data_IF_132150308994
#
_entry.id   IF_132150308994
#
_cell.length_a   1.000
_cell.length_b   1.000
_cell.length_c   1.000
_cell.angle_alpha   90.00
_cell.angle_beta   90.00
_cell.angle_gamma   90.00
#
_symmetry.space_group_name_H-M   'P 1'
#
loop_
_entity.id
_entity.type
_entity.pdbx_description
1 polymer ?
#
# COMPACT_ATOMS: atom_id res chain seq x y z
N UNK A 1 -9.06 -45.91 -9.69
CA UNK A 1 -9.68 -44.74 -9.15
C UNK A 1 -9.87 -43.40 -9.13
N UNK A 2 -10.65 -43.02 -9.63
CA UNK A 2 -10.30 -41.31 -9.93
C UNK A 2 -10.37 -40.44 -8.19
N UNK A 3 -9.29 -40.10 -7.68
CA UNK A 3 -9.86 -38.87 -6.67
C UNK A 3 -10.67 -37.88 -7.65
N UNK A 4 -11.68 -37.67 -5.93
CA UNK A 4 -12.36 -36.91 -6.41
C UNK A 4 -11.83 -35.38 -5.91
N UNK A 5 -11.33 -34.58 -6.75
CA UNK A 5 -10.69 -33.28 -6.47
C UNK A 5 -12.20 -32.39 -5.98
N UNK A 6 -12.62 -32.49 -4.92
CA UNK A 6 -13.52 -31.56 -4.45
C UNK A 6 -13.91 -31.40 -3.34
N UNK A 7 -13.09 -31.05 -2.17
CA UNK A 7 -13.52 -30.22 -1.14
C UNK A 7 -12.89 -29.07 -0.33
N UNK A 8 -12.59 -28.18 -0.83
CA UNK A 8 -12.33 -26.99 -0.23
C UNK A 8 -10.99 -26.47 -0.46
N UNK A 9 -10.84 -25.05 -0.85
CA UNK A 9 -9.52 -24.14 -0.57
C UNK A 9 -8.63 -24.01 0.48
N UNK A 10 -9.70 -23.94 1.47
CA UNK A 10 -9.19 -24.22 3.46
C UNK A 10 -8.55 -25.32 3.91
N UNK A 11 -8.68 -26.84 3.13
CA UNK A 11 -7.89 -27.65 2.99
C UNK A 11 -6.60 -28.27 2.82
N UNK A 12 -6.39 -26.82 1.57
CA UNK A 12 -5.57 -26.67 0.56
C UNK A 12 -4.36 -25.69 1.74
N UNK A 13 -4.88 -24.41 2.02
CA UNK A 13 -4.11 -23.84 2.73
C UNK A 13 -3.94 -24.13 4.44
N UNK A 14 -4.83 -24.99 4.85
CA UNK A 14 -4.42 -25.41 6.55
C UNK A 14 -3.15 -27.02 6.05
N UNK A 15 -3.28 -27.54 5.01
CA UNK A 15 -2.80 -28.46 4.67
C UNK A 15 -0.74 -27.95 4.27
N UNK A 16 -0.90 -27.04 3.61
CA UNK A 16 0.24 -25.71 3.02
C UNK A 16 0.92 -25.55 4.38
N UNK A 17 0.16 -24.97 5.65
CA UNK A 17 0.40 -24.20 6.78
C UNK A 17 1.30 -25.37 8.19
N UNK A 18 0.59 -26.63 7.35
CA UNK A 18 1.38 -27.50 8.74
C UNK A 18 2.46 -28.07 7.61
N UNK A 19 2.34 -28.59 6.03
CA UNK A 19 3.75 -29.09 5.29
C UNK A 19 4.99 -27.94 5.15
N UNK A 20 4.64 -26.65 5.45
CA UNK A 20 5.56 -25.43 5.48
C UNK A 20 5.42 -23.87 5.58
N UNK A 21 5.00 -24.65 7.09
CA UNK A 21 4.29 -22.98 7.72
C UNK A 21 5.71 -21.67 7.42
N UNK A 22 6.84 -21.72 7.14
CA UNK A 22 8.02 -20.63 6.83
C UNK A 22 7.71 -19.90 5.78
N UNK A 23 7.00 -20.89 4.37
CA UNK A 23 6.66 -19.98 2.87
C UNK A 23 5.62 -19.54 3.13
N UNK A 24 4.30 -19.82 3.67
CA UNK A 24 2.89 -19.60 4.33
C UNK A 24 3.36 -18.11 4.64
N UNK A 25 3.65 -18.35 5.94
CA UNK A 25 3.98 -17.36 6.72
C UNK A 25 5.06 -15.83 6.22
N UNK A 26 5.44 -16.43 5.56
CA UNK A 26 6.84 -15.61 4.65
C UNK A 26 5.87 -14.55 3.33
N UNK A 27 5.16 -15.70 2.96
CA UNK A 27 4.62 -15.21 1.66
C UNK A 27 3.24 -14.28 2.38
N UNK A 28 2.89 -14.73 3.10
CA UNK A 28 1.60 -13.54 3.98
C UNK A 28 2.20 -12.53 4.43
N UNK A 29 3.55 -12.81 4.97
CA UNK A 29 4.26 -10.99 5.53
C UNK A 29 4.46 -10.51 4.22
N UNK A 30 4.85 -11.11 3.32
CA UNK A 30 5.16 -10.08 1.87
C UNK A 30 4.13 -9.40 1.65
N UNK A 31 3.11 -10.55 1.37
CA UNK A 31 1.48 -9.57 0.71
C UNK A 31 1.00 -8.72 1.67
N UNK A 32 1.40 -8.91 2.80
CA UNK A 32 1.36 -7.74 3.69
C UNK A 32 2.09 -6.82 3.61
N UNK A 33 3.04 -6.66 3.96
CA UNK A 33 4.02 -5.34 3.05
C UNK A 33 3.92 -4.63 1.98
N UNK A 34 3.40 -5.40 1.14
CA UNK A 34 3.18 -4.78 -0.26
C UNK A 34 1.88 -3.95 -0.14
N UNK A 35 0.48 -4.79 0.62
CA UNK A 35 -0.03 -3.88 1.07
C UNK A 35 0.22 -2.49 1.88
N UNK A 36 0.87 -3.06 2.64
CA UNK A 36 1.29 -1.66 3.63
C UNK A 36 2.05 -0.50 2.70
N UNK A 37 2.95 -0.58 1.94
CA UNK A 37 3.79 0.11 1.44
C UNK A 37 2.65 0.84 0.33
N UNK A 38 1.41 0.12 -0.68
CA UNK A 38 0.77 0.54 -1.59
C UNK A 38 0.01 1.56 -0.92
N UNK A 39 -0.83 1.01 0.78
CA UNK A 39 -1.52 2.61 1.23
C UNK A 39 -0.83 3.63 1.45
N UNK A 40 0.78 3.52 2.03
CA UNK A 40 1.37 4.88 2.52
C UNK A 40 1.83 5.14 1.64
N UNK A 41 2.60 4.83 0.36
CA UNK A 41 2.40 5.87 -0.77
C UNK A 41 1.23 6.36 -1.51
N UNK A 42 0.24 6.28 -1.30
CA UNK A 42 -0.80 6.20 -1.70
C UNK A 42 -1.56 7.69 -1.18
N UNK A 43 -1.50 6.94 0.16
CA UNK A 43 -1.92 8.41 1.44
C UNK A 43 -0.53 9.57 0.98
N UNK A 44 0.52 9.31 1.57
CA UNK A 44 1.67 10.21 0.97
C UNK A 44 1.18 11.53 -0.19
N UNK A 45 0.50 10.51 -1.87
CA UNK A 45 0.53 11.22 -2.85
C UNK A 45 -0.54 12.34 -2.56
N UNK A 46 -2.02 11.62 -1.78
CA UNK A 46 -2.73 12.30 -1.78
C UNK A 46 -2.81 13.26 -0.54
N UNK A 47 -2.46 13.23 0.25
CA UNK A 47 -2.18 14.44 1.42
C UNK A 47 -0.99 15.47 1.31
N UNK A 48 0.27 14.65 0.45
CA UNK A 48 1.68 15.71 1.02
C UNK A 48 2.11 15.77 -0.37
N UNK A 49 1.58 15.14 -1.38
CA UNK A 49 2.17 15.44 -2.65
C UNK A 49 2.94 16.61 -3.11
N UNK A 50 1.81 17.93 -2.78
CA UNK A 50 1.66 19.21 -3.15
C UNK A 50 2.48 20.35 -1.81
N UNK A 51 3.32 19.33 -1.04
CA UNK A 51 3.34 19.93 0.12
C UNK A 51 4.60 19.42 0.51
N UNK A 52 5.47 18.59 -0.22
CA UNK A 52 6.89 18.28 -0.47
C UNK A 52 8.29 19.22 0.42
N UNK A 53 8.26 18.76 1.46
CA UNK A 53 9.83 19.54 1.75
C UNK A 53 10.99 19.85 0.88
N UNK A 54 10.76 18.69 -0.10
CA UNK A 54 12.20 19.27 -0.90
C UNK A 54 11.23 18.97 -2.65
N UNK A 55 11.64 19.95 -3.40
CA UNK A 55 11.13 19.88 -4.76
C UNK A 55 12.25 20.12 -5.53
N UNK A 56 12.49 19.48 -6.66
CA UNK A 56 13.36 19.55 -7.64
C UNK A 56 13.34 21.10 -8.58
N UNK A 57 12.05 21.67 -8.34
CA UNK A 57 12.09 22.89 -8.82
C UNK A 57 11.17 23.47 -8.06
N UNK A 58 11.21 24.96 -8.67
CA UNK A 58 9.95 25.96 -8.51
C UNK A 58 9.04 25.77 -8.69
N UNK A 59 7.64 26.08 -8.01
CA UNK A 59 6.46 25.70 -8.73
C UNK A 59 5.53 26.96 -8.53
N UNK A 60 4.56 27.62 -9.32
CA UNK A 60 3.86 28.46 -8.89
C UNK A 60 2.30 27.77 -8.82
N UNK A 61 1.36 27.86 -8.29
CA UNK A 61 -0.04 27.43 -8.19
C UNK A 61 -0.38 28.91 -8.64
N UNK A 62 -1.39 29.13 -9.46
CA UNK A 62 -2.22 29.81 -9.76
C UNK A 62 -3.43 30.00 -8.64
N UNK A 63 -4.38 30.61 -8.07
CA UNK A 63 -4.84 31.07 -7.21
C UNK A 63 -6.78 30.55 -7.40
N UNK A 64 -6.76 29.85 -8.34
CA UNK A 64 -7.83 29.29 -8.93
C UNK A 64 -7.57 28.06 -9.08
N UNK A 65 -6.45 27.42 -9.17
CA UNK A 65 -5.88 26.14 -9.10
C UNK A 65 -6.72 25.14 -7.87
N UNK A 66 -7.41 23.93 -8.22
CA UNK A 66 -7.91 23.09 -6.82
C UNK A 66 -6.58 22.59 -5.86
N UNK A 67 -5.45 22.52 -6.72
CA UNK A 67 -4.77 21.90 -5.87
C UNK A 67 -3.42 23.26 -5.23
N UNK A 68 -4.21 24.37 -5.48
CA UNK A 68 -3.63 25.52 -4.35
C UNK A 68 -3.97 25.69 -3.33
N UNK A 69 -5.69 24.68 -3.25
CA UNK A 69 -6.25 24.41 -1.51
C UNK A 69 -5.53 23.35 -1.03
N UNK A 70 -4.70 22.65 -1.41
CA UNK A 70 -4.51 21.37 -0.85
C UNK A 70 -2.78 22.10 -0.06
N UNK A 71 -1.93 23.01 -0.71
CA UNK A 71 -0.77 23.90 0.06
C UNK A 71 -1.24 24.20 1.22
N UNK A 72 0.02 23.67 2.18
CA UNK A 72 -0.01 24.05 3.21
C UNK A 72 0.88 25.32 3.55
N UNK A 73 0.79 26.15 4.61
CA UNK A 73 1.25 27.42 4.60
C UNK A 73 1.63 26.69 5.88
N UNK A 74 3.16 26.33 6.21
CA UNK A 74 3.65 26.45 7.41
C UNK A 74 4.23 27.43 7.98
N UNK A 75 4.15 28.70 7.70
CA UNK A 75 5.03 29.70 8.10
C UNK A 75 4.61 30.59 9.59
N UNK A 76 3.18 30.18 10.22
CA UNK A 76 2.71 30.69 11.36
C UNK A 76 2.96 29.86 12.45
N UNK A 77 3.59 29.03 12.99
CA UNK A 77 3.95 27.78 13.87
C UNK A 77 5.72 28.25 14.52
#
# INVERSE_FOLDING_TARGET
>A
MSASAARGSTSLLKRAWNEIPDIVGGSALALAGIVMATIGVANYYAKDGDNRRYKLGYVVFRHDDPRAQKVRDDEDD
#
